data_IF_936360178516
#
_entry.id   IF_936360178516
#
_cell.length_a   1.000
_cell.length_b   1.000
_cell.length_c   1.000
_cell.angle_alpha   90.00
_cell.angle_beta   90.00
_cell.angle_gamma   90.00
#
_symmetry.space_group_name_H-M   'P 1'
#
loop_
_entity.id
_entity.type
_entity.pdbx_description
1 polymer ?
#
# COMPACT_ATOMS: atom_id res chain seq x y z
N UNK A 1 -8.03 -0.94 -5.93
CA UNK A 1 -7.31 -0.07 -4.53
C UNK A 1 -8.17 1.48 -4.83
N UNK A 2 -8.51 2.13 -3.92
CA UNK A 2 -9.06 3.03 -3.97
C UNK A 2 -7.80 4.36 -3.13
N UNK A 3 -7.58 5.27 -3.93
CA UNK A 3 -6.68 6.25 -3.79
C UNK A 3 -7.48 7.71 -3.74
N UNK A 4 -7.36 8.26 -2.24
CA UNK A 4 -8.07 9.43 -1.94
C UNK A 4 -6.81 11.04 -2.07
N UNK A 5 -6.98 11.59 -2.92
CA UNK A 5 -5.97 13.41 -2.65
C UNK A 5 -7.03 14.34 -2.23
N UNK A 6 -6.10 14.96 -2.21
CA UNK A 6 -6.59 15.97 -1.59
C UNK A 6 -6.12 17.70 -1.67
N UNK A 7 -6.65 18.95 -1.93
CA UNK A 7 -6.16 19.73 -3.01
C UNK A 7 -5.41 20.48 -1.91
N UNK A 8 -4.33 20.99 -2.29
CA UNK A 8 -3.41 21.79 -1.76
C UNK A 8 -1.92 21.18 -1.08
N UNK A 9 -1.77 19.92 -1.59
CA UNK A 9 -0.34 19.14 -1.23
C UNK A 9 0.49 19.78 -2.06
N UNK A 10 1.67 20.40 -1.91
CA UNK A 10 2.46 21.17 -3.00
C UNK A 10 3.17 20.48 -4.03
N UNK A 11 4.20 21.00 -4.50
CA UNK A 11 4.93 20.29 -6.50
C UNK A 11 5.59 18.75 -5.81
N UNK A 12 5.98 18.69 -4.38
CA UNK A 12 6.54 17.17 -4.07
C UNK A 12 5.72 15.92 -4.35
N UNK A 13 4.58 16.61 -4.85
CA UNK A 13 3.66 15.26 -5.09
C UNK A 13 3.66 14.89 -6.83
N UNK A 14 4.28 15.31 -7.62
CA UNK A 14 4.23 14.90 -8.87
C UNK A 14 5.02 13.03 -9.09
N UNK A 15 6.16 13.19 -8.95
CA UNK A 15 6.60 11.91 -8.34
C UNK A 15 5.53 10.82 -7.83
N UNK A 16 4.83 10.92 -6.62
CA UNK A 16 4.25 10.16 -6.04
C UNK A 16 2.50 9.93 -6.41
N UNK A 17 2.03 11.20 -7.67
CA UNK A 17 1.22 10.85 -8.89
C UNK A 17 1.45 9.92 -9.51
N UNK A 18 2.35 9.59 -10.27
CA UNK A 18 2.60 8.44 -10.99
C UNK A 18 2.80 6.91 -10.42
N UNK A 19 3.02 7.06 -9.47
CA UNK A 19 2.83 5.62 -9.21
C UNK A 19 1.15 5.46 -8.22
N UNK A 20 0.90 6.33 -8.14
CA UNK A 20 -0.74 6.10 -7.43
C UNK A 20 -1.71 5.59 -8.58
N UNK A 21 -1.26 6.53 -9.72
CA UNK A 21 -2.12 6.39 -10.79
C UNK A 21 -2.18 4.89 -11.55
N UNK A 22 -0.74 4.14 -11.14
CA UNK A 22 -0.95 2.71 -11.78
C UNK A 22 -1.68 1.71 -10.82
N UNK A 23 -1.52 2.07 -9.80
CA UNK A 23 -1.96 1.20 -8.80
C UNK A 23 -4.13 1.63 -8.34
N UNK A 24 -4.37 2.64 -8.79
CA UNK A 24 -5.38 3.12 -8.19
C UNK A 24 -6.49 2.82 -9.29
N UNK A 25 -7.61 2.28 -8.64
CA UNK A 25 -8.74 1.56 -8.96
C UNK A 25 -10.17 2.51 -9.15
N UNK A 26 -9.81 3.17 -8.41
CA UNK A 26 -10.92 4.36 -8.48
C UNK A 26 -10.34 5.56 -7.52
N UNK A 27 -10.29 6.90 -8.28
CA UNK A 27 -9.26 7.99 -7.69
C UNK A 27 -10.41 8.65 -7.13
N UNK A 28 -10.31 9.98 -5.69
CA UNK A 28 -10.95 10.56 -5.15
C UNK A 28 -10.02 11.34 -4.98
N UNK A 29 -10.92 12.51 -4.96
CA UNK A 29 -10.37 14.10 -4.74
C UNK A 29 -11.58 14.56 -3.60
N UNK A 30 -11.13 14.72 -2.60
CA UNK A 30 -11.65 14.75 -1.30
C UNK A 30 -11.64 15.88 -1.35
N UNK A 31 -12.43 16.75 -0.51
CA UNK A 31 -12.55 18.36 -0.16
C UNK A 31 -13.12 18.89 -1.15
N UNK A 32 -13.56 18.49 -1.69
CA UNK A 32 -14.47 19.20 -3.21
C UNK A 32 -14.44 20.95 -3.01
N UNK A 33 -14.87 21.22 -1.93
CA UNK A 33 -15.78 22.59 -1.04
C UNK A 33 -13.83 23.44 -1.44
N UNK A 34 -13.34 22.89 -1.66
CA UNK A 34 -11.60 23.72 -1.70
C UNK A 34 -10.91 24.36 -3.01
N UNK A 35 -10.93 25.47 -2.76
CA UNK A 35 -10.55 26.02 -4.32
C UNK A 35 -9.05 24.83 -4.53
N UNK A 36 -9.06 24.61 -5.75
CA UNK A 36 -8.08 23.98 -6.48
C UNK A 36 -8.85 22.24 -6.76
N UNK A 37 -9.64 21.36 -6.23
CA UNK A 37 -10.05 20.63 -6.17
C UNK A 37 -10.94 20.20 -7.77
N UNK A 38 -11.35 21.35 -8.84
CA UNK A 38 -11.45 20.79 -10.20
C UNK A 38 -10.07 20.93 -10.91
N UNK A 39 -9.15 21.75 -10.43
CA UNK A 39 -8.35 21.72 -11.03
C UNK A 39 -7.45 20.64 -10.51
N UNK A 40 -7.25 19.72 -9.91
CA UNK A 40 -6.77 18.54 -9.13
C UNK A 40 -6.81 17.72 -10.10
N UNK A 41 -8.72 17.85 -10.34
CA UNK A 41 -9.59 16.48 -11.37
C UNK A 41 -9.22 17.04 -12.43
N UNK A 42 -8.79 17.72 -12.75
CA UNK A 42 -8.64 17.87 -14.36
C UNK A 42 -6.70 17.34 -14.60
N UNK A 43 -6.00 17.98 -13.90
CA UNK A 43 -4.85 16.91 -13.76
C UNK A 43 -5.03 15.88 -13.52
N UNK A 44 -5.60 15.38 -12.71
CA UNK A 44 -5.34 13.70 -12.93
C UNK A 44 -6.37 12.79 -14.06
N UNK A 45 -7.29 13.73 -14.61
CA UNK A 45 -7.72 13.04 -16.16
C UNK A 45 -6.54 13.25 -17.08
N UNK A 46 -6.07 14.48 -16.83
CA UNK A 46 -5.21 14.56 -18.10
C UNK A 46 -4.14 13.61 -18.00
N UNK A 47 -3.38 13.38 -16.48
CA UNK A 47 -2.54 11.94 -16.59
C UNK A 47 -2.91 10.97 -17.06
N UNK A 48 -3.94 10.61 -16.65
CA UNK A 48 -4.83 9.15 -16.91
C UNK A 48 -4.63 8.75 -18.64
N UNK A 49 -5.22 10.24 -19.08
CA UNK A 49 -5.71 10.23 -20.70
C UNK A 49 -3.92 10.15 -21.22
N UNK A 50 -3.04 10.39 -20.85
CA UNK A 50 -1.60 10.22 -21.41
C UNK A 50 -0.93 8.76 -20.85
N UNK A 51 -1.46 8.09 -20.36
CA UNK A 51 -1.20 6.72 -19.87
C UNK A 51 -1.77 5.24 -20.64
N UNK A 52 -1.22 4.55 -20.32
CA UNK A 52 -1.68 2.86 -21.46
C UNK A 52 -3.26 3.06 -20.83
N UNK A 53 -4.21 2.51 -22.63
CA UNK A 53 -5.49 2.63 -22.08
C UNK A 53 -5.24 0.74 -21.73
N UNK A 54 -6.01 0.83 -20.28
CA UNK A 54 -6.21 -0.32 -19.36
C UNK A 54 -7.89 -0.69 -19.66
N UNK A 55 -7.80 -1.94 -19.30
CA UNK A 55 -8.90 -2.87 -19.68
C UNK A 55 -9.93 -1.85 -18.93
N UNK A 56 -9.33 -1.37 -17.38
CA UNK A 56 -10.09 -0.77 -16.63
C UNK A 56 -9.41 1.21 -16.70
N UNK A 57 -10.55 1.38 -16.88
CA UNK A 57 -9.60 2.80 -16.40
C UNK A 57 -10.62 3.87 -15.25
N UNK A 58 -9.34 4.31 -14.42
CA UNK A 58 -9.97 4.39 -12.67
C UNK A 58 -11.03 6.28 -13.32
N UNK A 59 -12.02 5.48 -12.56
CA UNK A 59 -12.56 6.89 -12.18
C UNK A 59 -12.12 8.22 -11.75
N UNK A 60 -12.29 9.54 -11.62
CA UNK A 60 -12.11 10.17 -10.52
C UNK A 60 -13.24 10.71 -10.57
N UNK A 61 -13.45 10.69 -8.90
CA UNK A 61 -14.73 11.22 -8.13
C UNK A 61 -14.48 12.05 -6.99
N UNK A 62 -15.17 13.80 -6.79
CA UNK A 62 -15.05 14.65 -6.13
C UNK A 62 -15.83 14.05 -5.33
N UNK A 63 -15.05 14.10 -3.91
CA UNK A 63 -16.31 14.34 -2.54
C UNK A 63 -16.08 15.40 -1.60
N UNK A 64 -16.94 15.33 -0.21
CA UNK A 64 -16.68 16.30 0.19
C UNK A 64 -17.21 15.65 1.63
N UNK A 65 -16.07 15.02 2.16
CA UNK A 65 -17.01 14.54 3.67
C UNK A 65 -17.84 14.89 4.58
N UNK A 66 -17.44 15.97 4.63
CA UNK A 66 -18.50 17.01 5.71
C UNK A 66 -19.42 16.47 5.28
N UNK A 67 -20.39 16.86 4.52
CA UNK A 67 -21.36 17.29 3.83
C UNK A 67 -21.81 16.00 3.55
N UNK A 68 -21.22 14.80 2.74
CA UNK A 68 -21.75 13.30 2.01
C UNK A 68 -21.84 13.86 0.80
N UNK A 69 -21.45 14.81 0.27
CA UNK A 69 -21.71 15.09 -1.16
C UNK A 69 -20.32 14.20 -2.00
N UNK A 70 -21.05 13.71 -3.01
CA UNK A 70 -20.26 12.76 -4.47
C UNK A 70 -20.27 11.25 -3.56
N UNK A 71 -20.47 10.94 -2.16
CA UNK A 71 -20.76 9.91 -1.41
C UNK A 71 -21.14 8.59 -2.91
N UNK A 72 -22.74 9.08 -3.15
CA UNK A 72 -23.37 7.87 -3.46
C UNK A 72 -22.71 7.70 -5.22
N UNK A 73 -22.04 8.15 -5.77
CA UNK A 73 -21.33 8.34 -7.05
C UNK A 73 -19.96 8.06 -6.93
N UNK A 74 -19.11 8.36 -5.23
CA UNK A 74 -17.98 7.17 -5.38
C UNK A 74 -18.54 5.73 -4.97
N UNK A 75 -20.06 5.30 -4.54
CA UNK A 75 -20.20 3.65 -4.48
C UNK A 75 -20.46 3.87 -5.01
N UNK A 76 -21.14 4.13 -6.16
CA UNK A 76 -21.41 3.66 -7.70
C UNK A 76 -20.16 3.04 -8.39
N UNK A 77 -19.31 3.74 -8.23
CA UNK A 77 -18.12 3.60 -8.65
C UNK A 77 -17.01 2.60 -8.44
N UNK A 78 -17.24 2.11 -7.55
CA UNK A 78 -16.82 1.10 -6.13
C UNK A 78 -17.82 -0.08 -7.26
N UNK A 79 -18.90 -0.14 -6.71
CA UNK A 79 -20.13 -1.23 -7.45
C UNK A 79 -19.37 -1.94 -8.60
N UNK A 80 -19.13 -0.84 -9.90
CA UNK A 80 -18.83 -0.88 -10.69
C UNK A 80 -17.50 -1.28 -11.22
N UNK A 81 -16.70 -1.04 -10.80
CA UNK A 81 -15.50 -1.79 -10.62
C UNK A 81 -15.28 -3.32 -9.63
N UNK A 82 -16.27 -3.21 -8.93
CA UNK A 82 -16.33 -4.93 -8.77
C UNK A 82 -17.05 -5.59 -9.24
N UNK A 83 -17.98 -5.31 -10.18
CA UNK A 83 -18.81 -5.91 -11.46
C UNK A 83 -17.55 -5.85 -12.38
N UNK A 84 -17.00 -4.94 -12.39
CA UNK A 84 -15.58 -5.35 -14.07
C UNK A 84 -14.85 -6.14 -13.52
N UNK A 85 -14.50 -6.51 -12.31
CA UNK A 85 -13.27 -7.52 -11.98
C UNK A 85 -13.97 -9.10 -11.54
N UNK A 86 -15.14 -8.95 -11.88
CA UNK A 86 -16.22 -10.18 -11.65
C UNK A 86 -15.49 -11.13 -9.94
N UNK A 87 -16.48 -12.36 -9.83
CA UNK A 87 -15.88 -13.24 -8.53
C UNK A 87 -14.78 -13.43 -8.46
N UNK A 88 -14.46 -14.11 -9.32
CA UNK A 88 -13.05 -14.99 -9.49
C UNK A 88 -12.23 -13.99 -9.26
N UNK A 89 -11.94 -13.04 -9.83
CA UNK A 89 -10.85 -11.86 -9.69
C UNK A 89 -10.61 -11.47 -8.14
N UNK A 90 -12.11 -11.35 -7.72
CA UNK A 90 -11.83 -10.43 -6.71
C UNK A 90 -11.47 -11.15 -5.23
N UNK A 91 -12.41 -12.85 -5.73
CA UNK A 91 -11.40 -14.49 -4.49
C UNK A 91 -10.00 -14.69 -4.52
N UNK A 92 -9.40 -14.59 -6.18
CA UNK A 92 -8.26 -14.65 -6.18
C UNK A 92 -7.36 -13.43 -5.37
N UNK A 93 -7.60 -12.23 -5.43
CA UNK A 93 -7.24 -11.02 -5.03
C UNK A 93 -7.00 -11.01 -3.37
N UNK A 94 -8.50 -11.78 -2.56
CA UNK A 94 -8.14 -11.68 -1.54
C UNK A 94 -7.38 -13.14 -0.85
N UNK A 95 -7.15 -13.90 -1.95
CA UNK A 95 -6.02 -15.31 -1.39
C UNK A 95 -5.00 -15.34 -1.10
N UNK A 96 -4.63 -14.34 -1.99
CA UNK A 96 -3.36 -13.81 -2.30
C UNK A 96 -2.87 -12.75 -1.11
N UNK A 97 -3.56 -11.64 -0.66
CA UNK A 97 -3.80 -10.82 0.50
C UNK A 97 -3.91 -11.58 1.86
N UNK A 98 -4.76 -12.49 2.12
CA UNK A 98 -4.75 -13.87 3.12
C UNK A 98 -3.63 -14.72 3.15
N UNK A 99 -2.88 -14.93 2.05
CA UNK A 99 -1.69 -15.57 2.07
C UNK A 99 -0.82 -14.62 2.74
N UNK A 100 -0.84 -13.62 2.16
CA UNK A 100 0.58 -13.02 2.86
C UNK A 100 0.32 -12.02 4.15
N UNK A 101 -0.78 -12.59 4.23
CA UNK A 101 -0.70 -11.95 5.75
C UNK A 101 -0.68 -12.93 6.61
N UNK A 102 -0.96 -14.35 6.51
CA UNK A 102 -0.74 -15.93 7.00
C UNK A 102 1.05 -15.59 7.24
N UNK A 103 1.41 -15.25 6.26
CA UNK A 103 3.38 -15.56 6.25
C UNK A 103 3.74 -15.00 6.78
N UNK A 104 3.13 -13.56 7.27
CA UNK A 104 4.11 -12.87 8.12
C UNK A 104 3.27 -13.06 9.38
N UNK A 105 2.25 -13.36 9.57
CA UNK A 105 2.34 -13.73 11.36
C UNK A 105 2.61 -15.12 11.69
N UNK A 106 2.56 -16.03 10.71
CA UNK A 106 3.93 -16.83 10.80
C UNK A 106 5.33 -16.44 11.02
N UNK A 107 5.85 -15.42 10.32
CA UNK A 107 7.39 -14.65 10.21
C UNK A 107 7.48 -14.37 11.61
N UNK A 108 6.55 -13.19 12.11
CA UNK A 108 6.26 -12.42 13.35
C UNK A 108 6.22 -13.92 14.83
N UNK A 109 5.28 -15.13 14.87
CA UNK A 109 5.19 -15.63 15.75
C UNK A 109 6.72 -16.31 15.79
N UNK A 110 7.53 -17.18 14.44
CA UNK A 110 8.56 -17.97 14.47
C UNK A 110 9.65 -17.25 14.91
N UNK A 111 9.98 -15.79 14.70
CA UNK A 111 11.22 -15.09 15.45
C UNK A 111 10.47 -14.19 16.32
N UNK A 112 10.02 -14.29 17.16
CA UNK A 112 9.10 -14.23 18.46
C UNK A 112 9.62 -15.41 19.51
N UNK A 113 9.20 -16.67 19.15
CA UNK A 113 9.66 -17.86 19.43
C UNK A 113 10.93 -17.72 19.56
N UNK A 114 11.79 -17.52 18.88
CA UNK A 114 13.28 -17.88 18.79
C UNK A 114 14.13 -16.78 19.44
N UNK A 115 13.64 -15.60 19.65
CA UNK A 115 13.84 -14.77 20.34
C UNK A 115 13.86 -14.67 21.72
N UNK A 116 13.11 -15.10 22.31
CA UNK A 116 12.82 -16.12 23.56
C UNK A 116 13.74 -16.76 23.95
N UNK A 117 13.83 -18.02 23.12
CA UNK A 117 14.49 -19.51 23.16
C UNK A 117 16.53 -18.71 23.25
N UNK A 118 16.71 -17.92 22.66
CA UNK A 118 18.16 -17.13 22.61
C UNK A 118 18.20 -16.34 23.99
N UNK A 119 17.35 -15.57 23.43
CA UNK A 119 17.23 -14.35 25.31
C UNK A 119 18.91 -13.61 24.74
N UNK A 120 18.29 -12.17 25.34
CA UNK A 120 18.90 -11.12 24.83
C UNK A 120 20.47 -10.96 25.11
N UNK A 121 21.38 -11.71 26.17
CA UNK A 121 22.84 -11.87 25.91
C UNK A 121 23.45 -12.57 24.70
N UNK A 122 22.59 -13.81 24.61
CA UNK A 122 23.49 -14.78 23.30
C UNK A 122 23.04 -13.35 22.13
N UNK A 123 22.52 -12.67 21.46
CA UNK A 123 22.40 -11.63 20.75
C UNK A 123 23.51 -11.08 20.84
N UNK A 124 23.79 -10.32 22.05
CA UNK A 124 25.01 -9.51 22.77
C UNK A 124 25.98 -9.74 22.39
N UNK A 125 26.43 -11.31 22.78
CA UNK A 125 27.94 -11.90 22.59
C UNK A 125 27.95 -11.71 21.06
N UNK A 126 27.23 -12.47 20.32
CA UNK A 126 27.15 -12.41 19.17
C UNK A 126 27.70 -11.44 18.12
N UNK A 127 27.01 -9.95 18.43
CA UNK A 127 27.64 -9.10 18.68
C UNK A 127 28.87 -8.19 18.83
N UNK A 128 29.08 -8.57 19.97
CA UNK A 128 30.86 -8.29 20.26
C UNK A 128 31.79 -8.97 19.26
N UNK A 129 31.12 -10.45 19.05
CA UNK A 129 31.54 -11.09 18.35
C UNK A 129 32.27 -10.58 16.83
N UNK A 130 31.41 -9.75 15.99
CA UNK A 130 31.25 -9.42 15.01
C UNK A 130 32.33 -7.97 14.91
N UNK A 131 31.91 -7.42 15.91
CA UNK A 131 32.78 -6.17 16.35
C UNK A 131 34.23 -6.10 16.37
N UNK A 132 34.39 -7.27 17.15
CA UNK A 132 35.91 -7.80 17.19
C UNK A 132 36.54 -8.46 16.31
N UNK A 133 35.26 -8.52 14.78
CA UNK A 133 35.88 -9.54 13.78
C UNK A 133 36.57 -10.70 13.64
N UNK A 134 35.52 -11.04 14.69
CA UNK A 134 35.87 -13.00 15.18
C UNK A 134 35.18 -13.72 14.35
N UNK A 135 33.81 -13.40 13.86
CA UNK A 135 32.77 -13.63 12.96
C UNK A 135 32.11 -12.62 12.17
N UNK A 136 31.69 -13.46 10.61
CA UNK A 136 30.74 -11.82 10.06
C UNK A 136 29.46 -12.43 10.51
N UNK A 137 28.47 -11.59 10.28
CA UNK A 137 27.05 -11.28 10.45
C UNK A 137 26.41 -12.53 10.25
N UNK A 138 26.86 -13.47 8.70
CA UNK A 138 26.11 -14.16 8.24
C UNK A 138 26.01 -15.70 9.21
N UNK A 139 27.39 -16.01 10.01
CA UNK A 139 28.04 -17.28 10.52
C UNK A 139 27.65 -17.04 11.79
N UNK A 140 26.93 -15.48 12.61
CA UNK A 140 26.71 -15.16 13.37
C UNK A 140 24.95 -15.75 13.59
N UNK A 141 24.53 -15.34 12.53
CA UNK A 141 23.12 -15.73 12.57
C UNK A 141 22.55 -16.89 12.19
N UNK A 142 23.70 -18.12 11.64
CA UNK A 142 23.44 -19.17 11.76
C UNK A 142 23.65 -20.07 12.64
N UNK A 143 24.62 -19.82 13.72
CA UNK A 143 24.73 -19.48 15.38
C UNK A 143 23.63 -19.57 16.37
N UNK A 144 22.98 -18.25 15.77
CA UNK A 144 21.67 -18.15 16.39
C UNK A 144 20.56 -18.89 16.42
N UNK A 145 20.48 -19.40 15.24
CA UNK A 145 19.80 -20.13 14.66
C UNK A 145 19.39 -21.56 14.59
N UNK A 146 20.59 -21.87 15.37
CA UNK A 146 21.42 -23.64 15.32
C UNK A 146 21.18 -24.00 14.34
N UNK A 147 22.02 -23.75 13.38
CA UNK A 147 22.07 -24.41 11.59
C UNK A 147 24.02 -24.73 11.81
#
# INVERSE_FOLDING_TARGET
CRVVEVPGLGDEVQAQKAGILEIGDVLVVNKGDRPGADRLSKELKMMLSLGEQKEWMPPIVTTTATTGDGFEILWDEINNHKKHLGTNKINEFRLKRINYELENQVRLKLFTKKMIQIGENEVSNMAEKILDRKIDPLTAVEKIIGE
#
